data_IF_751599047696
#
_entry.id   IF_751599047696
#
_cell.length_a   1.000
_cell.length_b   1.000
_cell.length_c   1.000
_cell.angle_alpha   90.00
_cell.angle_beta   90.00
_cell.angle_gamma   90.00
#
_symmetry.space_group_name_H-M   'P 1'
#
loop_
_entity.id
_entity.type
_entity.pdbx_description
1 polymer ?
#
# COMPACT_ATOMS: atom_id res chain seq x y z
N UNK A 1 5.70 40.62 81.61
CA UNK A 1 6.73 39.73 82.66
C UNK A 1 6.52 38.77 83.41
N UNK A 2 7.64 37.39 83.40
CA UNK A 2 7.57 36.50 83.39
C UNK A 2 8.09 35.66 82.23
N UNK A 3 9.28 35.30 82.11
CA UNK A 3 10.50 34.67 81.82
C UNK A 3 9.36 33.22 81.42
N UNK A 4 9.90 32.63 80.41
CA UNK A 4 11.52 32.59 79.72
C UNK A 4 11.58 30.83 80.30
N UNK A 5 12.16 30.17 78.82
CA UNK A 5 13.14 28.97 79.14
C UNK A 5 13.44 28.62 77.52
N UNK A 6 14.84 28.83 76.49
CA UNK A 6 15.14 28.17 75.42
C UNK A 6 15.20 26.89 76.26
N UNK A 7 15.21 25.50 75.03
CA UNK A 7 16.05 24.60 75.14
C UNK A 7 16.23 24.38 73.81
N UNK A 8 17.92 23.70 73.87
CA UNK A 8 18.28 23.58 72.99
C UNK A 8 19.13 22.03 72.56
N UNK A 9 18.47 21.35 71.93
CA UNK A 9 19.00 19.78 71.58
C UNK A 9 18.44 19.10 70.90
N UNK A 10 19.08 18.53 69.79
CA UNK A 10 20.17 18.19 69.10
C UNK A 10 19.60 17.62 67.79
N UNK A 11 20.42 17.80 66.76
CA UNK A 11 20.53 16.71 65.41
C UNK A 11 20.70 15.37 65.55
N UNK A 12 19.84 14.81 65.13
CA UNK A 12 20.56 13.36 64.57
C UNK A 12 20.22 13.47 62.86
N UNK A 13 21.37 13.45 62.34
CA UNK A 13 21.54 12.80 60.94
C UNK A 13 21.64 11.50 60.43
N UNK A 14 20.66 11.25 59.43
CA UNK A 14 20.97 9.70 59.10
C UNK A 14 20.41 8.46 59.90
N UNK A 15 20.19 7.53 59.07
CA UNK A 15 19.90 7.18 57.52
C UNK A 15 18.71 6.61 57.05
N UNK A 16 17.89 7.19 56.04
CA UNK A 16 16.79 6.63 55.95
C UNK A 16 17.08 5.43 54.84
N UNK A 17 16.92 4.33 55.18
CA UNK A 17 17.54 3.22 53.98
C UNK A 17 16.26 3.45 53.16
N UNK A 18 16.99 4.43 52.26
CA UNK A 18 15.85 4.17 50.59
C UNK A 18 16.03 3.17 50.08
N UNK A 19 15.23 2.60 50.11
CA UNK A 19 15.06 1.17 49.57
C UNK A 19 14.91 1.60 47.98
N UNK A 20 15.87 1.69 47.44
CA UNK A 20 16.25 1.80 45.52
C UNK A 20 15.62 0.35 45.33
N UNK A 21 14.11 0.30 45.49
CA UNK A 21 13.47 -0.72 44.77
C UNK A 21 14.13 -0.11 43.23
N UNK A 22 14.63 -0.63 42.39
CA UNK A 22 14.96 -1.19 41.25
C UNK A 22 13.88 -1.00 40.74
N UNK A 23 12.88 0.21 40.30
CA UNK A 23 12.10 0.26 39.20
C UNK A 23 12.99 -0.17 38.04
N UNK A 24 12.44 -1.09 37.37
CA UNK A 24 12.84 -1.66 36.84
C UNK A 24 12.03 -0.53 35.59
N UNK A 25 12.38 0.20 34.68
CA UNK A 25 11.64 1.14 34.06
C UNK A 25 11.00 0.10 32.82
N UNK A 26 9.93 -0.02 33.16
CA UNK A 26 8.56 -0.08 32.14
C UNK A 26 9.28 0.38 31.03
N UNK A 27 9.76 0.27 30.41
CA UNK A 27 9.94 0.65 28.92
C UNK A 27 8.88 0.94 28.30
N UNK A 28 8.47 2.01 28.63
CA UNK A 28 6.94 3.13 27.86
C UNK A 28 6.94 1.97 26.61
N UNK A 29 5.75 1.23 26.22
CA UNK A 29 5.42 0.75 25.03
C UNK A 29 5.81 1.93 24.10
N UNK A 30 6.47 2.11 23.30
CA UNK A 30 6.98 2.38 22.54
C UNK A 30 5.86 2.95 21.66
N UNK A 31 5.76 4.58 21.65
CA UNK A 31 4.42 5.28 20.67
C UNK A 31 4.39 4.59 19.66
N UNK A 32 3.18 4.16 18.89
CA UNK A 32 2.62 3.15 18.32
C UNK A 32 2.46 4.23 16.71
N UNK A 33 3.18 4.32 15.79
CA UNK A 33 3.04 4.75 14.54
C UNK A 33 2.21 3.33 13.66
N UNK A 34 0.70 3.88 13.19
CA UNK A 34 -0.36 3.18 12.76
C UNK A 34 0.11 3.67 11.23
N UNK A 35 0.34 2.64 10.53
CA UNK A 35 0.26 2.47 8.53
C UNK A 35 -0.22 1.93 8.03
N UNK A 36 -1.72 2.69 7.56
CA UNK A 36 -2.97 1.98 6.52
C UNK A 36 -2.29 1.63 4.98
N UNK A 37 -2.65 0.64 4.76
CA UNK A 37 -2.03 -0.20 3.36
C UNK A 37 -3.34 0.43 2.73
N UNK A 38 -3.76 0.72 1.67
CA UNK A 38 -4.81 0.96 1.11
C UNK A 38 -4.83 0.36 -0.61
N UNK A 39 -5.76 -0.41 -1.15
CA UNK A 39 -5.95 -1.22 -2.43
C UNK A 39 -4.88 -2.42 -1.90
N UNK A 40 -5.21 -3.45 -3.17
CA UNK A 40 -4.43 -4.84 -3.04
C UNK A 40 -3.03 -4.36 -4.03
N UNK A 41 -2.31 -4.28 -3.22
CA UNK A 41 -0.67 -4.08 -4.05
C UNK A 41 -0.38 -5.55 -4.51
N UNK A 42 0.21 -5.96 -5.62
CA UNK A 42 1.13 -6.80 -6.12
C UNK A 42 2.23 -7.28 -4.99
N UNK A 43 2.23 -8.77 -4.28
CA UNK A 43 2.85 -9.59 -3.76
C UNK A 43 4.16 -9.21 -3.61
N UNK A 44 4.96 -9.01 -4.74
CA UNK A 44 5.96 -8.17 -4.88
C UNK A 44 6.12 -6.66 -4.31
N UNK A 45 5.19 -5.66 -4.14
CA UNK A 45 5.54 -4.98 -3.68
C UNK A 45 5.80 -5.08 -1.76
N UNK A 46 5.21 -6.00 -1.62
CA UNK A 46 5.41 -6.17 0.10
C UNK A 46 6.84 -6.80 0.31
N UNK A 47 6.64 -7.51 -0.14
CA UNK A 47 8.24 -7.96 -0.19
C UNK A 47 9.57 -6.67 -0.54
N UNK A 48 9.32 -6.61 -1.89
CA UNK A 48 10.75 -5.77 -2.15
C UNK A 48 10.50 -4.47 -1.82
N UNK A 49 9.45 -3.54 -1.39
CA UNK A 49 9.57 -2.12 -1.09
C UNK A 49 8.81 -2.16 0.19
N UNK A 50 7.79 -2.30 0.55
CA UNK A 50 7.04 -2.00 2.12
C UNK A 50 8.08 -2.69 3.54
N UNK A 51 8.27 -3.96 3.34
CA UNK A 51 8.02 -5.28 4.32
C UNK A 51 9.95 -4.05 4.83
N UNK A 52 10.81 -4.08 4.03
CA UNK A 52 12.39 -3.37 4.18
C UNK A 52 12.28 -2.35 4.41
N UNK A 53 11.18 -1.20 3.98
CA UNK A 53 11.28 0.11 4.48
C UNK A 53 10.77 0.12 5.78
N UNK A 54 9.66 -1.03 6.64
CA UNK A 54 9.38 -0.41 7.77
C UNK A 54 10.54 -1.49 8.96
N UNK A 55 11.36 -2.30 8.25
CA UNK A 55 12.55 -2.89 8.61
C UNK A 55 13.49 -1.86 9.28
N UNK A 56 13.97 -1.40 7.98
CA UNK A 56 14.41 0.30 8.76
C UNK A 56 13.84 1.28 9.31
N UNK A 57 12.78 1.69 9.47
CA UNK A 57 11.89 2.56 9.99
C UNK A 57 12.26 2.21 11.87
N UNK A 58 11.61 0.65 11.76
CA UNK A 58 12.26 -0.11 13.25
C UNK A 58 13.97 -0.09 13.67
N UNK A 59 14.44 0.05 13.07
CA UNK A 59 15.89 -0.44 12.97
C UNK A 59 16.64 1.41 13.64
N UNK A 60 16.05 2.08 12.48
CA UNK A 60 16.32 3.82 12.75
C UNK A 60 15.75 4.28 13.95
N UNK A 61 14.35 4.15 14.41
CA UNK A 61 13.66 4.39 15.50
C UNK A 61 12.55 3.62 16.58
N UNK A 62 13.94 2.84 16.85
CA UNK A 62 13.51 1.91 18.34
C UNK A 62 12.46 2.48 18.81
N UNK A 63 12.25 3.21 19.50
CA UNK A 63 11.55 3.95 20.41
C UNK A 63 9.87 3.92 19.70
N UNK A 64 9.57 3.38 18.58
CA UNK A 64 8.52 3.57 17.89
C UNK A 64 7.62 2.06 17.92
N UNK A 65 6.78 1.62 17.82
CA UNK A 65 6.18 0.43 17.24
C UNK A 65 5.37 1.00 15.76
N UNK A 66 5.61 -0.23 15.38
CA UNK A 66 5.20 0.31 13.67
C UNK A 66 3.87 -1.14 13.53
N UNK A 67 2.70 -0.63 13.66
CA UNK A 67 1.92 -1.24 13.26
C UNK A 67 1.04 -1.08 11.55
N UNK A 68 0.79 -1.95 10.63
CA UNK A 68 0.21 -2.11 9.42
C UNK A 68 -1.04 -2.74 9.26
N UNK A 69 -1.91 -2.28 8.99
CA UNK A 69 -3.59 -2.31 8.77
C UNK A 69 -4.09 -1.95 7.26
N UNK A 70 -4.40 -3.70 6.82
CA UNK A 70 -4.78 -3.16 5.00
C UNK A 70 -6.03 -2.84 5.23
N UNK A 71 -6.78 -2.09 3.90
CA UNK A 71 -7.75 -2.00 3.62
C UNK A 71 -8.23 -2.44 1.98
N UNK A 72 -9.14 -3.09 1.43
CA UNK A 72 -9.42 -3.19 0.45
C UNK A 72 -9.67 -2.09 -0.91
N UNK A 73 -9.36 -0.77 -0.25
CA UNK A 73 -9.44 0.92 -0.84
C UNK A 73 -10.26 1.62 -0.18
N UNK A 74 -9.86 2.50 -0.78
CA UNK A 74 -10.47 4.02 -0.22
C UNK A 74 -11.77 4.04 0.13
N UNK A 75 -12.85 3.04 -0.23
CA UNK A 75 -14.22 3.22 0.48
C UNK A 75 -14.11 2.64 1.84
N UNK A 76 -13.39 1.30 2.14
CA UNK A 76 -13.18 0.75 3.37
C UNK A 76 -12.76 1.52 4.47
N UNK A 77 -11.53 1.99 4.16
CA UNK A 77 -10.77 2.91 5.31
C UNK A 77 -11.87 4.30 5.86
N UNK A 78 -12.36 4.76 5.04
CA UNK A 78 -13.06 6.25 5.31
C UNK A 78 -14.90 5.69 6.14
N UNK A 79 -14.73 4.34 6.06
CA UNK A 79 -15.92 3.71 6.73
C UNK A 79 -15.26 3.76 8.30
N UNK A 80 -13.74 3.33 8.64
CA UNK A 80 -13.14 2.68 9.44
C UNK A 80 -12.89 4.41 10.36
N UNK A 81 -12.98 3.74 11.90
CA UNK A 81 -12.78 5.09 12.69
C UNK A 81 -11.06 5.20 13.22
N UNK A 82 -10.37 4.23 12.38
CA UNK A 82 -8.94 3.70 12.77
C UNK A 82 -8.15 4.93 13.10
N UNK A 83 -7.63 5.08 13.77
CA UNK A 83 -6.77 6.20 14.16
C UNK A 83 -5.19 6.23 13.21
N UNK A 84 -5.19 6.70 12.31
CA UNK A 84 -3.75 6.36 11.38
C UNK A 84 -2.97 7.53 11.43
N UNK A 85 -1.71 7.08 11.30
CA UNK A 85 -0.90 8.14 11.29
C UNK A 85 0.14 8.71 9.82
N UNK A 86 -0.10 7.26 9.20
CA UNK A 86 0.21 7.16 7.70
C UNK A 86 -0.65 5.93 6.76
N UNK A 87 -1.05 6.62 5.54
CA UNK A 87 -1.55 6.12 4.52
C UNK A 87 -0.34 5.57 3.36
N UNK A 88 -0.07 4.52 2.98
CA UNK A 88 0.41 4.26 1.41
C UNK A 88 -0.62 3.74 0.82
N UNK A 89 -0.52 4.38 -0.15
CA UNK A 89 -1.75 4.20 -1.62
C UNK A 89 -1.47 4.28 -2.40
N UNK A 90 -2.34 3.60 -3.98
CA UNK A 90 -2.21 4.04 -5.24
C UNK A 90 -2.71 5.42 -5.27
N UNK A 91 -2.19 6.20 -6.36
CA UNK A 91 -2.64 7.62 -6.44
C UNK A 91 -3.83 7.98 -7.13
N UNK A 92 -4.40 6.69 -7.26
CA UNK A 92 -6.50 7.00 -7.23
C UNK A 92 -6.94 6.92 -6.36
N UNK A 93 -6.56 6.22 -5.20
CA UNK A 93 -6.98 6.17 -3.85
C UNK A 93 -7.02 7.32 -3.15
N UNK A 94 -5.57 7.99 -2.81
CA UNK A 94 -4.88 8.83 -2.44
C UNK A 94 -5.79 10.29 -2.93
N UNK A 95 -6.18 10.13 -4.47
CA UNK A 95 -7.07 11.51 -5.03
C UNK A 95 -8.50 11.27 -4.37
N UNK A 96 -9.08 10.60 -4.18
CA UNK A 96 -10.08 9.99 -3.36
C UNK A 96 -10.24 10.61 -1.65
N UNK A 97 -9.00 9.99 -1.30
CA UNK A 97 -9.29 10.31 0.04
C UNK A 97 -8.79 11.67 0.15
N UNK A 98 -8.27 12.38 -0.44
CA UNK A 98 -7.20 13.35 0.12
C UNK A 98 -7.86 14.51 0.79
N UNK A 99 -8.91 15.31 0.27
CA UNK A 99 -9.92 16.10 0.94
C UNK A 99 -11.01 15.17 1.65
N UNK A 100 -11.39 14.28 1.66
CA UNK A 100 -12.07 13.52 2.91
C UNK A 100 -11.85 13.18 4.27
N UNK A 101 -10.53 13.26 3.73
CA UNK A 101 -9.38 12.39 5.22
C UNK A 101 -8.53 13.24 5.62
N UNK A 102 -8.62 14.48 4.50
CA UNK A 102 -7.39 15.72 5.24
C UNK A 102 -5.97 14.78 5.16
N UNK A 103 -6.23 14.59 3.93
CA UNK A 103 -4.34 13.61 3.61
C UNK A 103 -3.04 14.71 3.16
N UNK A 104 -2.15 14.58 3.87
CA UNK A 104 -1.37 14.95 2.95
C UNK A 104 0.15 14.55 2.82
N UNK A 105 0.50 14.47 1.27
CA UNK A 105 1.40 14.07 0.03
C UNK A 105 2.61 14.39 0.64
N UNK A 106 3.46 12.96 1.47
CA UNK A 106 4.65 13.61 2.27
C UNK A 106 5.70 12.97 1.19
N UNK A 107 5.45 11.54 0.72
CA UNK A 107 6.35 11.43 -0.48
C UNK A 107 5.59 10.10 -1.26
N UNK A 108 6.71 9.90 -2.56
CA UNK A 108 6.09 9.55 -3.38
C UNK A 108 6.94 8.43 -3.94
N UNK A 109 6.63 6.99 -3.92
CA UNK A 109 7.80 5.62 -4.57
C UNK A 109 7.74 5.80 -5.67
N UNK A 110 8.97 6.14 -6.33
CA UNK A 110 9.14 5.50 -8.10
C UNK A 110 9.90 4.67 -8.21
N UNK A 111 10.05 3.78 -9.40
CA UNK A 111 10.77 3.19 -9.56
C UNK A 111 12.22 3.84 -9.63
N UNK A 112 13.51 3.33 -9.87
CA UNK A 112 15.02 4.13 -9.82
C UNK A 112 14.86 4.54 -11.47
N UNK A 113 14.56 3.50 -12.35
CA UNK A 113 15.01 3.86 -13.22
C UNK A 113 14.02 5.04 -14.31
N UNK A 114 12.76 5.53 -13.58
CA UNK A 114 12.06 6.55 -13.74
C UNK A 114 12.54 7.83 -13.42
N UNK A 115 12.90 8.85 -14.46
CA UNK A 115 12.94 10.24 -13.90
C UNK A 115 11.67 11.15 -12.87
N UNK A 116 10.33 10.88 -13.18
CA UNK A 116 9.42 11.28 -12.32
C UNK A 116 8.38 10.35 -12.00
N UNK A 117 8.03 10.46 -11.15
CA UNK A 117 7.01 9.49 -10.44
C UNK A 117 5.44 9.07 -11.16
N UNK A 118 5.34 10.80 -11.61
CA UNK A 118 3.51 10.77 -12.89
C UNK A 118 3.73 10.05 -13.55
N UNK A 119 5.18 9.83 -14.02
CA UNK A 119 5.48 8.65 -15.14
C UNK A 119 5.61 7.27 -14.96
N UNK A 120 5.57 7.02 -13.85
CA UNK A 120 6.14 5.76 -13.51
C UNK A 120 5.14 4.54 -13.25
N UNK A 121 3.50 4.77 -13.84
CA UNK A 121 2.44 3.98 -13.69
C UNK A 121 1.99 4.26 -15.00
N UNK A 122 1.80 2.32 -15.50
CA UNK A 122 1.59 2.61 -16.74
C UNK A 122 0.87 0.88 -16.82
N UNK A 123 -0.09 0.63 -18.05
CA UNK A 123 -0.58 -0.34 -18.16
C UNK A 123 -0.66 -0.76 -19.55
N UNK A 124 -0.44 -1.98 -20.18
CA UNK A 124 -0.12 -2.82 -21.09
C UNK A 124 -1.22 -4.01 -22.00
N UNK A 125 -1.94 -4.05 -22.73
CA UNK A 125 -2.54 -5.02 -23.15
C UNK A 125 -2.06 -6.18 -23.82
N UNK A 126 -2.00 -7.43 -23.47
CA UNK A 126 -0.77 -8.36 -24.64
C UNK A 126 -2.15 -9.30 -24.81
N UNK A 127 -1.93 -9.45 -26.64
CA UNK A 127 -2.83 -9.90 -26.99
C UNK A 127 -1.39 -11.71 -27.72
N UNK A 128 -1.97 -12.59 -28.16
CA UNK A 128 -1.28 -13.82 -28.83
C UNK A 128 -0.91 -13.25 -30.06
N UNK A 129 0.82 -13.75 -30.44
CA UNK A 129 0.82 -12.90 -31.80
C UNK A 129 -0.06 -13.22 -32.95
N UNK A 130 -0.40 -14.51 -33.16
CA UNK A 130 -1.04 -15.54 -34.55
C UNK A 130 -2.73 -14.61 -34.28
N UNK A 131 -3.20 -13.68 -32.74
CA UNK A 131 -4.28 -13.15 -32.91
C UNK A 131 -4.49 -11.76 -34.35
N UNK A 132 -4.25 -12.05 -35.57
CA UNK A 132 -3.93 -10.54 -36.01
C UNK A 132 -5.70 -9.95 -36.26
N UNK A 133 -6.56 -10.53 -35.68
CA UNK A 133 -8.09 -9.87 -36.03
C UNK A 133 -8.00 -8.88 -34.77
N UNK A 134 -6.81 -9.01 -33.62
CA UNK A 134 -7.11 -8.33 -32.33
C UNK A 134 -5.65 -7.18 -32.66
N UNK A 135 -6.03 -5.43 -33.25
CA UNK A 135 -5.11 -4.61 -33.34
C UNK A 135 -5.54 -3.38 -32.72
N UNK A 136 -6.85 -3.02 -32.48
CA UNK A 136 -7.22 -1.73 -32.42
C UNK A 136 -7.59 -2.35 -30.90
N UNK A 137 -7.98 -1.11 -30.23
CA UNK A 137 -9.15 -1.04 -28.86
C UNK A 137 -10.33 -1.71 -29.85
N UNK A 138 -11.23 -1.14 -30.35
CA UNK A 138 -12.11 -1.42 -31.13
C UNK A 138 -12.42 -3.64 -31.13
N UNK A 139 -11.40 -3.79 -31.38
CA UNK A 139 -11.43 -5.06 -32.19
C UNK A 139 -11.34 -6.08 -30.71
N UNK A 140 -11.24 -5.90 -29.90
CA UNK A 140 -11.06 -6.03 -27.75
C UNK A 140 -12.99 -5.92 -27.59
N UNK A 141 -13.58 -5.86 -28.34
CA UNK A 141 -15.07 -5.47 -27.88
C UNK A 141 -15.65 -7.09 -27.92
N UNK A 142 -16.35 -7.45 -26.73
CA UNK A 142 -16.64 -8.59 -26.92
C UNK A 142 -16.22 -9.43 -26.31
N UNK A 143 -14.73 -9.37 -26.42
CA UNK A 143 -13.61 -10.30 -26.01
C UNK A 143 -13.52 -11.07 -24.74
N UNK A 144 -13.22 -11.66 -24.30
CA UNK A 144 -12.42 -12.52 -22.73
C UNK A 144 -11.39 -12.00 -22.58
N UNK A 145 -11.27 -10.76 -21.38
CA UNK A 145 -10.17 -10.11 -21.12
C UNK A 145 -9.74 -10.54 -19.29
N UNK A 146 -8.75 -10.76 -19.70
CA UNK A 146 -8.36 -11.21 -17.46
C UNK A 146 -6.66 -9.92 -17.44
N UNK A 147 -7.38 -10.11 -16.06
CA UNK A 147 -6.62 -9.14 -15.43
C UNK A 147 -6.10 -9.88 -13.88
N UNK A 148 -4.77 -8.79 -13.92
CA UNK A 148 -4.51 -9.65 -12.03
C UNK A 148 -5.60 -9.38 -10.80
N UNK A 149 -6.57 -8.28 -10.96
CA UNK A 149 -7.46 -7.37 -9.93
C UNK A 149 -8.09 -6.39 -10.19
N UNK A 150 -9.66 -6.38 -9.77
CA UNK A 150 -10.76 -5.45 -10.05
C UNK A 150 -10.32 -3.89 -9.95
N UNK A 151 -9.53 -3.81 -9.22
CA UNK A 151 -9.17 -2.54 -8.26
C UNK A 151 -7.89 -1.92 -8.66
N UNK A 152 -7.22 -3.08 -9.18
CA UNK A 152 -5.56 -2.43 -9.01
C UNK A 152 -5.67 -0.89 -10.37
N UNK A 153 -4.95 0.24 -9.72
CA UNK A 153 -5.11 1.21 -10.20
C UNK A 153 -4.51 1.65 -11.69
N UNK A 154 -2.77 1.01 -11.93
CA UNK A 154 -2.43 0.90 -13.17
C UNK A 154 -2.56 -0.93 -14.10
N UNK A 155 -3.47 -1.44 -13.32
CA UNK A 155 -3.76 -2.65 -14.26
C UNK A 155 -5.07 -3.17 -14.64
N UNK A 156 -6.32 -2.32 -13.93
CA UNK A 156 -7.84 -2.30 -14.54
C UNK A 156 -8.30 -1.48 -14.61
N UNK A 157 -7.83 -0.14 -13.53
CA UNK A 157 -8.83 0.85 -13.44
C UNK A 157 -8.51 2.15 -14.42
N UNK A 158 -6.98 2.31 -15.15
CA UNK A 158 -7.02 3.18 -16.04
C UNK A 158 -7.55 2.70 -17.31
N UNK A 159 -7.22 1.18 -17.28
CA UNK A 159 -8.11 0.82 -18.43
C UNK A 159 -9.48 0.77 -18.65
N UNK A 160 -9.77 1.15 -17.66
CA UNK A 160 -11.65 1.51 -17.66
C UNK A 160 -11.92 3.07 -18.39
N UNK A 161 -10.55 3.91 -18.25
CA UNK A 161 -10.83 5.41 -18.17
C UNK A 161 -10.27 5.34 -19.89
N UNK A 162 -9.92 4.66 -20.27
CA UNK A 162 -9.57 4.58 -21.61
C UNK A 162 -10.35 3.90 -22.31
N UNK A 163 -10.86 3.15 -22.20
CA UNK A 163 -12.32 2.68 -22.99
C UNK A 163 -13.06 3.66 -23.27
N UNK A 164 -13.63 4.49 -21.60
CA UNK A 164 -14.54 5.50 -21.54
C UNK A 164 -14.44 6.79 -22.53
N UNK A 165 -13.23 6.91 -22.27
CA UNK A 165 -12.49 8.06 -23.61
C UNK A 165 -12.89 8.04 -24.95
N UNK A 166 -12.29 6.48 -25.01
CA UNK A 166 -12.64 6.03 -26.60
C UNK A 166 -14.28 5.88 -27.19
N UNK A 167 -14.88 6.55 -26.19
CA UNK A 167 -16.61 6.31 -26.66
C UNK A 167 -17.30 5.47 -25.83
N UNK A 168 -16.78 3.97 -25.46
CA UNK A 168 -17.44 2.46 -25.10
C UNK A 168 -17.76 2.40 -23.66
N UNK A 169 -18.51 1.84 -23.42
CA UNK A 169 -18.81 1.48 -22.30
C UNK A 169 -17.93 0.29 -21.27
N UNK A 170 -17.52 1.39 -20.41
CA UNK A 170 -16.49 0.04 -19.81
C UNK A 170 -16.77 -1.29 -18.81
N UNK A 171 -18.06 -0.88 -18.58
CA UNK A 171 -18.39 -2.48 -17.89
C UNK A 171 -19.43 -2.91 -19.01
N UNK A 172 -19.17 -2.63 -20.07
CA UNK A 172 -20.06 -3.62 -21.36
C UNK A 172 -18.93 -3.67 -22.70
N UNK A 173 -17.85 -3.34 -22.39
CA UNK A 173 -16.99 -3.46 -23.67
C UNK A 173 -16.28 -4.94 -23.62
N UNK A 174 -16.15 -5.55 -22.64
CA UNK A 174 -15.89 -6.80 -22.69
C UNK A 174 -16.76 -8.10 -22.32
N UNK A 175 -16.74 -8.78 -23.10
CA UNK A 175 -17.79 -10.21 -22.99
C UNK A 175 -17.52 -10.67 -21.79
N UNK A 176 -16.29 -10.73 -20.91
CA UNK A 176 -16.23 -11.54 -19.74
C UNK A 176 -14.96 -11.13 -19.58
N UNK A 177 -14.88 -10.96 -17.63
CA UNK A 177 -13.63 -10.39 -17.43
C UNK A 177 -13.42 -11.48 -16.09
N UNK A 178 -11.90 -11.59 -16.34
CA UNK A 178 -11.66 -12.92 -15.52
C UNK A 178 -10.29 -11.81 -14.63
N UNK A 179 -10.30 -12.34 -13.29
CA UNK A 179 -9.34 -11.66 -12.38
C UNK A 179 -8.58 -13.06 -11.78
N UNK A 180 -7.49 -13.28 -11.59
CA UNK A 180 -6.36 -14.02 -11.26
C UNK A 180 -6.27 -14.23 -9.42
N UNK A 181 -6.65 -12.57 -9.12
CA UNK A 181 -5.95 -12.47 -7.81
C UNK A 181 -4.68 -12.92 -7.29
N UNK A 182 -3.37 -12.56 -8.50
CA UNK A 182 -2.03 -12.81 -8.29
C UNK A 182 -2.21 -14.45 -7.97
N UNK A 183 -2.87 -15.35 -8.96
CA UNK A 183 -2.88 -16.70 -8.38
C UNK A 183 -2.39 -17.03 -9.77
N UNK A 184 -2.31 -18.65 -9.85
CA UNK A 184 -1.83 -19.25 -10.81
C UNK A 184 -3.48 -20.45 -11.24
N UNK A 185 -3.66 -20.07 -12.96
CA UNK A 185 -2.71 -19.75 -13.22
C UNK A 185 -3.21 -18.43 -13.70
N UNK A 186 -1.96 -17.55 -13.99
CA UNK A 186 -1.45 -16.12 -13.90
C UNK A 186 -2.13 -15.68 -15.20
N UNK A 187 -2.31 -14.29 -15.69
CA UNK A 187 -2.98 -13.62 -16.62
C UNK A 187 -2.08 -14.35 -18.01
N UNK A 188 -0.76 -14.26 -18.13
CA UNK A 188 0.57 -14.94 -19.17
C UNK A 188 -0.29 -16.09 -19.60
N UNK A 189 -0.40 -16.93 -18.18
CA UNK A 189 -0.78 -18.27 -18.28
C UNK A 189 -2.18 -18.55 -19.10
N UNK A 190 -3.52 -17.60 -18.51
CA UNK A 190 -4.54 -17.71 -19.43
C UNK A 190 -4.55 -17.24 -20.91
N UNK A 191 -3.69 -16.21 -21.03
CA UNK A 191 -3.70 -15.96 -22.59
C UNK A 191 -2.98 -17.04 -23.56
N UNK A 192 -2.25 -17.42 -22.87
CA UNK A 192 -0.96 -18.67 -23.70
C UNK A 192 -1.75 -19.82 -24.20
N UNK A 193 -2.41 -19.96 -22.76
CA UNK A 193 -3.37 -21.32 -22.75
C UNK A 193 -5.07 -20.90 -23.78
N UNK A 194 -5.00 -19.58 -24.57
CA UNK A 194 -6.17 -19.02 -25.38
C UNK A 194 -7.79 -19.49 -24.41
N UNK A 195 -7.26 -19.21 -23.37
CA UNK A 195 -8.51 -19.01 -22.31
C UNK A 195 -9.00 -17.90 -21.92
N UNK A 196 -7.94 -16.68 -22.27
CA UNK A 196 -8.51 -14.79 -22.41
C UNK A 196 -7.74 -14.87 -24.45
N UNK A 197 -8.65 -13.91 -24.47
CA UNK A 197 -8.32 -13.44 -25.95
C UNK A 197 -6.92 -12.28 -25.56
N UNK A 198 -7.24 -11.65 -24.38
CA UNK A 198 -6.10 -10.39 -24.12
C UNK A 198 -6.21 -10.68 -22.98
N UNK A 199 -4.94 -10.24 -22.19
CA UNK A 199 -4.42 -9.67 -20.98
C UNK A 199 -3.72 -8.61 -20.74
N UNK A 200 -4.33 -7.97 -19.72
CA UNK A 200 -4.17 -6.32 -19.27
C UNK A 200 -3.09 -6.36 -17.89
N UNK A 201 -2.27 -6.52 -18.24
CA UNK A 201 -0.94 -5.94 -16.88
C UNK A 201 -0.42 -4.59 -16.47
N UNK A 202 -0.09 -4.41 -15.47
CA UNK A 202 0.43 -3.26 -15.48
C UNK A 202 2.32 -3.15 -15.72
N UNK A 203 2.58 -2.11 -16.32
CA UNK A 203 3.61 -2.31 -17.44
C UNK A 203 5.20 -2.64 -16.06
N UNK A 204 4.98 -2.49 -15.15
CA UNK A 204 6.21 -3.16 -14.32
C UNK A 204 6.17 -5.23 -14.25
N UNK A 205 4.55 -5.42 -14.16
CA UNK A 205 4.38 -6.48 -14.28
C UNK A 205 4.84 -7.08 -15.67
N UNK A 206 4.70 -7.14 -17.11
CA UNK A 206 5.11 -7.12 -17.95
C UNK A 206 6.74 -7.34 -17.94
N UNK A 207 7.41 -6.14 -17.42
CA UNK A 207 8.70 -5.75 -17.43
C UNK A 207 9.42 -7.16 -16.63
N UNK A 208 8.63 -7.75 -15.41
CA UNK A 208 8.98 -8.83 -14.59
C UNK A 208 8.69 -10.25 -15.26
N UNK A 209 7.85 -10.23 -16.11
CA UNK A 209 7.85 -11.63 -16.90
C UNK A 209 8.28 -11.83 -18.05
N UNK A 210 8.82 -10.45 -18.69
CA UNK A 210 9.94 -10.46 -19.60
C UNK A 210 11.14 -10.77 -19.21
N UNK A 211 11.84 -10.08 -18.12
CA UNK A 211 12.76 -11.06 -17.33
C UNK A 211 13.39 -12.41 -16.98
N UNK A 212 11.38 -12.68 -16.45
CA UNK A 212 11.53 -14.18 -16.03
C UNK A 212 11.86 -15.28 -16.87
N UNK A 213 11.79 -14.69 -18.45
CA UNK A 213 11.54 -15.72 -19.31
C UNK A 213 10.17 -15.94 -20.34
N UNK A 214 9.38 -14.78 -20.14
CA UNK A 214 8.03 -14.71 -20.92
C UNK A 214 8.67 -14.96 -22.63
#
# INVERSE_FOLDING_TARGET
>A
MGRGKIFLTAALICAASAAWGAQASAQAAGAVVRIGLVDNFAPSFYINSYAPTIQYLKERFPQYRFESVEFAGAREIEKTRERLDFVVSSSGSFAHMRTQMGLEQIVVRKPVAVSKASESVSGVMLVLEDRKDLQTLSDLKGKVMVSANARIFGGYVALLDEIARSGYDPDRFFAEKRFTEFHYPDEISLLSLGRADVAFLSSCRLEEVVRDGL
#
